data_IF_348073244010
#
_entry.id   IF_348073244010
#
_cell.length_a   1.000
_cell.length_b   1.000
_cell.length_c   1.000
_cell.angle_alpha   90.00
_cell.angle_beta   90.00
_cell.angle_gamma   90.00
#
_symmetry.space_group_name_H-M   'P 1'
#
loop_
_entity.id
_entity.type
_entity.pdbx_description
1 polymer ?
#
# COMPACT_ATOMS: atom_id res chain seq x y z
N UNK A 1 55.77 -18.54 43.05
CA UNK A 1 54.06 -18.74 42.68
C UNK A 1 53.25 -17.69 42.69
N UNK A 2 52.64 -17.34 40.64
CA UNK A 2 52.19 -16.24 40.40
C UNK A 2 50.76 -16.61 40.72
N UNK A 3 50.08 -15.00 41.40
CA UNK A 3 48.48 -14.33 41.20
C UNK A 3 48.46 -14.08 39.96
N UNK A 4 47.35 -14.51 39.09
CA UNK A 4 46.55 -13.40 38.45
C UNK A 4 45.25 -14.29 38.09
N UNK A 5 43.99 -14.37 38.74
CA UNK A 5 42.82 -14.31 38.41
C UNK A 5 41.95 -13.78 36.60
N UNK A 6 42.00 -14.41 35.39
CA UNK A 6 41.91 -14.17 34.80
C UNK A 6 40.35 -13.24 35.30
N UNK A 7 40.52 -12.09 34.77
CA UNK A 7 38.98 -11.32 34.12
C UNK A 7 38.92 -11.86 32.97
N UNK A 8 38.26 -12.22 32.65
CA UNK A 8 37.10 -12.61 31.53
C UNK A 8 36.28 -11.07 30.74
N UNK A 9 37.17 -10.41 29.98
CA UNK A 9 36.29 -9.18 29.61
C UNK A 9 35.64 -9.75 28.32
N UNK A 10 34.27 -9.34 28.75
CA UNK A 10 33.56 -9.45 27.86
C UNK A 10 33.25 -8.39 26.83
N UNK A 11 33.33 -9.07 25.60
CA UNK A 11 33.16 -7.48 24.36
C UNK A 11 31.87 -6.94 24.78
N UNK A 12 32.26 -5.72 24.57
CA UNK A 12 30.85 -4.66 24.74
C UNK A 12 30.26 -4.91 22.90
N UNK A 13 29.49 -5.72 23.08
CA UNK A 13 28.46 -5.61 22.10
C UNK A 13 27.89 -4.19 21.89
N UNK A 14 28.34 -2.94 21.80
CA UNK A 14 27.69 -1.61 21.58
C UNK A 14 27.40 -1.80 19.77
N UNK A 15 26.70 -2.58 19.69
CA UNK A 15 26.35 -2.40 18.18
C UNK A 15 25.38 -1.42 18.01
N UNK A 16 25.96 -0.14 18.05
CA UNK A 16 25.30 0.66 17.38
C UNK A 16 24.26 0.93 16.35
N UNK A 17 23.37 0.00 16.56
CA UNK A 17 22.56 -0.08 14.90
C UNK A 17 22.85 1.22 14.28
N UNK A 18 23.54 1.66 13.15
CA UNK A 18 23.16 2.73 12.27
C UNK A 18 21.75 2.56 11.85
N UNK A 19 21.43 4.16 11.94
CA UNK A 19 20.14 4.22 11.59
C UNK A 19 19.58 3.71 9.94
N UNK A 20 19.15 2.82 9.24
CA UNK A 20 18.69 2.73 8.44
C UNK A 20 17.91 3.75 7.55
N UNK A 21 19.04 4.44 6.84
CA UNK A 21 19.36 5.48 5.88
C UNK A 21 18.31 5.10 4.38
N UNK A 22 16.84 5.07 4.46
CA UNK A 22 16.46 4.70 3.27
C UNK A 22 16.13 6.26 1.97
N UNK A 23 16.75 5.54 0.89
CA UNK A 23 16.57 6.53 -0.15
C UNK A 23 15.42 7.31 -0.51
N UNK A 24 15.21 8.83 -0.43
CA UNK A 24 14.15 9.55 -0.32
C UNK A 24 13.48 10.02 -1.55
N UNK A 25 12.82 9.97 -1.60
CA UNK A 25 11.87 10.09 -3.05
C UNK A 25 11.36 11.33 -2.61
N UNK A 26 10.88 12.60 -3.25
CA UNK A 26 10.30 13.50 -3.28
C UNK A 26 9.19 13.97 -4.81
N UNK A 27 8.40 13.22 -4.56
CA UNK A 27 7.11 14.21 -6.13
C UNK A 27 6.39 15.00 -5.55
N UNK A 28 6.90 15.87 -6.51
CA UNK A 28 5.52 17.35 -7.20
C UNK A 28 4.60 16.98 -7.81
N UNK A 29 3.45 17.27 -7.92
CA UNK A 29 2.63 17.59 -8.57
C UNK A 29 1.85 18.65 -9.03
N UNK A 30 2.42 19.11 -9.76
CA UNK A 30 1.94 20.59 -10.55
C UNK A 30 0.08 20.40 -10.72
N UNK A 31 -0.21 21.69 -10.63
CA UNK A 31 -1.77 21.88 -11.11
C UNK A 31 -2.24 21.38 -12.46
N UNK A 32 -1.59 21.08 -13.30
CA UNK A 32 -1.99 20.20 -14.53
C UNK A 32 -1.80 18.69 -14.60
N UNK A 33 -1.54 18.32 -13.42
CA UNK A 33 -1.37 16.76 -13.05
C UNK A 33 -0.09 16.25 -13.70
N UNK A 34 0.61 17.18 -13.89
CA UNK A 34 2.10 16.35 -14.19
C UNK A 34 2.93 16.28 -12.93
N UNK A 35 4.10 15.79 -12.83
CA UNK A 35 4.73 15.10 -11.26
C UNK A 35 6.28 15.25 -11.96
N UNK A 36 7.14 15.52 -11.10
CA UNK A 36 8.24 15.87 -10.96
C UNK A 36 9.00 15.07 -9.67
N UNK A 37 9.83 14.56 -9.80
CA UNK A 37 10.70 13.31 -9.00
C UNK A 37 12.23 13.67 -8.75
N UNK A 38 12.27 13.69 -7.86
CA UNK A 38 13.98 13.40 -6.88
C UNK A 38 14.11 12.18 -6.35
N UNK A 39 15.04 11.89 -6.22
CA UNK A 39 16.15 10.89 -5.25
C UNK A 39 17.19 10.83 -4.92
N UNK A 40 16.61 11.63 -3.11
CA UNK A 40 17.85 12.25 -2.51
C UNK A 40 18.87 13.36 -3.43
N UNK A 41 17.54 13.99 -4.00
CA UNK A 41 17.86 15.63 -4.73
C UNK A 41 18.48 15.02 -5.99
N UNK A 42 18.82 14.52 -6.52
CA UNK A 42 18.68 14.20 -8.15
C UNK A 42 17.57 13.70 -8.78
N UNK A 43 17.32 14.46 -9.99
CA UNK A 43 16.01 14.51 -10.91
C UNK A 43 15.74 13.12 -11.62
N UNK A 44 14.99 12.71 -11.62
CA UNK A 44 14.48 11.34 -12.20
C UNK A 44 14.12 12.32 -13.89
N UNK A 45 14.44 12.08 -14.92
CA UNK A 45 13.77 12.90 -16.17
C UNK A 45 12.54 11.94 -16.43
N UNK A 46 11.87 12.77 -16.90
CA UNK A 46 10.79 12.13 -17.79
C UNK A 46 10.95 11.47 -18.67
N UNK A 47 10.24 10.18 -18.86
CA UNK A 47 10.67 8.69 -19.98
C UNK A 47 10.21 9.65 -21.13
N UNK A 48 10.79 8.88 -21.93
CA UNK A 48 10.73 9.11 -23.62
C UNK A 48 9.80 8.98 -24.39
N UNK A 49 8.60 8.20 -23.71
CA UNK A 49 7.05 8.47 -23.93
C UNK A 49 6.26 9.57 -22.97
N UNK A 50 6.65 10.18 -22.85
CA UNK A 50 5.65 11.76 -21.85
C UNK A 50 6.23 12.00 -20.55
N UNK A 51 5.25 13.32 -20.27
CA UNK A 51 5.85 13.10 -18.72
C UNK A 51 5.30 12.40 -18.19
N UNK A 52 5.29 12.35 -16.72
CA UNK A 52 5.36 11.61 -15.52
C UNK A 52 3.68 12.72 -15.14
N UNK A 53 2.94 11.50 -15.10
CA UNK A 53 1.14 11.47 -14.45
C UNK A 53 0.94 10.88 -13.23
N UNK A 54 -0.16 11.18 -12.59
CA UNK A 54 -0.73 10.26 -11.38
C UNK A 54 -0.98 9.11 -12.57
N UNK A 55 -1.25 8.55 -13.35
CA UNK A 55 -1.15 7.48 -13.97
C UNK A 55 -0.42 6.62 -14.63
N UNK A 56 0.86 7.30 -14.33
CA UNK A 56 1.97 6.93 -14.71
C UNK A 56 3.24 6.70 -13.37
N UNK A 57 2.66 7.16 -11.91
CA UNK A 57 3.19 7.01 -11.13
C UNK A 57 3.77 5.40 -10.45
N UNK A 58 3.03 4.62 -11.34
CA UNK A 58 3.10 2.83 -11.14
C UNK A 58 5.15 2.75 -11.65
N UNK A 59 5.02 3.53 -12.61
CA UNK A 59 6.28 3.24 -13.70
C UNK A 59 7.48 4.19 -13.19
N UNK A 60 7.03 4.87 -12.84
CA UNK A 60 8.36 6.01 -12.21
C UNK A 60 8.59 5.16 -10.59
N UNK A 61 7.81 4.59 -10.01
CA UNK A 61 8.02 3.66 -8.95
C UNK A 61 8.99 2.52 -9.18
N UNK A 62 8.41 2.15 -10.21
CA UNK A 62 9.55 0.82 -10.33
C UNK A 62 10.44 1.07 -10.53
N UNK A 63 11.23 2.14 -11.90
CA UNK A 63 11.85 2.89 -12.67
C UNK A 63 12.96 2.99 -11.41
N UNK A 64 12.30 3.80 -10.39
CA UNK A 64 13.33 4.51 -9.26
C UNK A 64 13.66 2.93 -8.35
N UNK A 65 12.87 2.29 -7.64
CA UNK A 65 13.36 1.36 -6.67
C UNK A 65 13.64 -0.38 -7.52
N UNK A 66 14.14 -0.13 -8.76
CA UNK A 66 15.05 -1.08 -9.32
C UNK A 66 13.72 -2.33 -9.47
N UNK A 67 12.57 -2.35 -9.60
CA UNK A 67 11.32 -3.58 -9.33
C UNK A 67 11.06 -3.26 -8.45
N UNK A 68 11.60 -2.73 -7.33
CA UNK A 68 10.99 -2.70 -5.58
C UNK A 68 12.20 -4.06 -5.31
N UNK A 69 13.21 -3.58 -5.83
CA UNK A 69 14.32 -4.43 -5.17
C UNK A 69 15.25 -3.27 -3.89
N UNK A 70 14.93 -2.48 -3.64
CA UNK A 70 15.25 -1.43 -2.84
C UNK A 70 14.29 -0.65 -2.09
N UNK A 71 14.28 -0.46 -0.67
CA UNK A 71 13.33 0.03 0.18
C UNK A 71 13.62 1.37 -0.28
N UNK A 72 12.67 2.24 -0.19
CA UNK A 72 12.39 3.86 -0.29
C UNK A 72 11.59 4.41 0.61
N UNK A 73 11.85 5.45 0.88
CA UNK A 73 10.94 6.83 1.68
C UNK A 73 10.38 7.17 0.29
N UNK A 74 9.07 7.70 0.22
CA UNK A 74 8.28 7.86 -0.67
C UNK A 74 7.76 9.90 -0.06
N UNK A 75 7.44 10.46 -0.44
CA UNK A 75 7.35 11.93 -0.23
C UNK A 75 6.40 12.46 -1.23
N UNK A 76 5.27 12.76 -1.31
CA UNK A 76 4.49 13.32 -2.48
C UNK A 76 3.83 14.70 -2.24
N UNK A 77 4.19 15.90 -2.65
CA UNK A 77 3.48 17.08 -2.25
C UNK A 77 2.91 17.39 -3.22
N UNK A 78 1.22 17.57 -3.23
CA UNK A 78 0.30 17.82 -3.76
C UNK A 78 -0.15 19.23 -3.90
N UNK A 79 -0.79 19.98 -5.11
CA UNK A 79 -0.66 21.35 -5.52
C UNK A 79 -1.82 21.89 -4.60
N UNK A 80 -2.67 21.45 -3.83
CA UNK A 80 -2.84 21.71 -2.47
C UNK A 80 -2.44 21.91 -1.05
N UNK A 81 -0.93 21.48 -1.48
CA UNK A 81 -0.27 21.30 -0.02
C UNK A 81 -0.21 20.29 0.39
N UNK A 82 -1.10 19.32 0.42
CA UNK A 82 -1.25 18.33 0.78
C UNK A 82 0.17 17.56 1.07
N UNK A 83 0.44 16.79 1.97
CA UNK A 83 2.08 15.82 1.64
C UNK A 83 1.31 14.64 2.46
N UNK A 84 2.10 13.75 1.23
CA UNK A 84 1.87 12.54 1.86
C UNK A 84 3.04 11.14 1.81
N UNK A 85 3.40 10.41 2.67
CA UNK A 85 4.52 9.90 3.39
C UNK A 85 4.06 8.29 3.36
N UNK A 86 4.94 7.82 2.87
CA UNK A 86 5.37 6.70 2.71
C UNK A 86 6.51 5.66 2.70
N UNK A 87 6.55 4.29 2.72
CA UNK A 87 7.58 3.38 2.78
C UNK A 87 7.72 2.56 2.04
N UNK A 88 8.18 2.25 0.61
CA UNK A 88 8.10 1.15 0.03
C UNK A 88 9.02 -0.09 -0.12
N UNK A 89 8.46 -1.02 0.66
CA UNK A 89 9.37 -1.88 0.90
C UNK A 89 9.76 -3.31 -0.21
N UNK A 90 10.71 -3.92 0.07
CA UNK A 90 11.35 -4.69 -1.09
C UNK A 90 10.49 -5.89 -1.12
N UNK A 91 10.61 -6.48 -2.38
CA UNK A 91 9.32 -7.54 -2.79
C UNK A 91 10.61 -8.83 -2.61
N UNK A 92 10.42 -9.89 -1.46
CA UNK A 92 11.06 -10.73 -1.23
C UNK A 92 11.07 -11.39 -2.81
N UNK A 93 12.23 -11.84 -3.08
CA UNK A 93 12.29 -12.82 -4.94
C UNK A 93 11.58 -13.92 -4.45
N UNK A 94 10.53 -14.64 -4.76
CA UNK A 94 9.72 -16.00 -4.77
C UNK A 94 10.47 -16.48 -6.12
N UNK A 95 11.31 -17.00 -5.03
CA UNK A 95 12.64 -18.62 -5.46
C UNK A 95 11.39 -19.50 -6.43
N UNK A 96 12.09 -18.86 -7.71
CA UNK A 96 11.55 -19.91 -8.48
C UNK A 96 11.44 -21.19 -8.32
N UNK A 97 10.50 -22.40 -8.20
CA UNK A 97 10.18 -23.63 -7.67
C UNK A 97 10.41 -24.09 -9.31
N UNK A 98 11.12 -24.90 -9.53
CA UNK A 98 11.45 -25.75 -10.55
C UNK A 98 10.78 -26.63 -10.59
N UNK A 99 9.91 -26.73 -11.65
CA UNK A 99 8.90 -28.39 -11.42
C UNK A 99 9.38 -29.27 -11.34
N UNK A 100 9.82 -29.82 -10.27
CA UNK A 100 9.98 -31.50 -10.41
C UNK A 100 8.92 -32.11 -10.08
N UNK A 101 8.95 -32.98 -11.42
CA UNK A 101 7.70 -33.96 -12.36
C UNK A 101 8.25 -35.07 -11.33
N UNK A 102 8.00 -35.47 -9.78
CA UNK A 102 7.93 -36.57 -9.38
C UNK A 102 6.70 -36.55 -8.49
N UNK A 103 5.57 -37.88 -8.71
CA UNK A 103 4.29 -38.15 -7.91
C UNK A 103 4.62 -38.67 -6.66
N UNK A 104 5.35 -37.75 -5.96
CA UNK A 104 5.67 -38.26 -4.36
C UNK A 104 4.58 -38.08 -3.60
N UNK A 105 4.05 -39.41 -2.83
CA UNK A 105 2.88 -39.54 -2.05
C UNK A 105 2.76 -38.81 -1.30
N UNK A 106 1.75 -38.93 -0.49
CA UNK A 106 0.37 -38.05 0.45
C UNK A 106 1.70 -38.31 1.87
N UNK A 107 2.34 -37.28 2.04
CA UNK A 107 2.51 -36.92 3.89
C UNK A 107 2.04 -35.95 4.19
N UNK A 108 1.01 -35.71 4.28
CA UNK A 108 0.37 -34.82 5.78
C UNK A 108 1.36 -33.68 5.53
N UNK A 109 1.85 -32.83 4.76
CA UNK A 109 1.68 -31.43 5.34
C UNK A 109 1.34 -30.50 4.39
N UNK A 110 0.62 -30.42 3.42
CA UNK A 110 0.26 -29.08 2.61
C UNK A 110 -1.54 -28.75 1.93
N UNK A 111 -2.31 -28.83 2.98
CA UNK A 111 -3.85 -27.93 2.86
C UNK A 111 -3.16 -26.48 3.08
N UNK A 112 -2.73 -25.89 2.05
CA UNK A 112 -2.91 -24.75 1.61
C UNK A 112 -3.52 -24.79 0.76
N UNK A 113 -5.09 -24.89 0.82
CA UNK A 113 -6.20 -24.99 -0.32
C UNK A 113 -5.94 -23.46 -0.86
N UNK A 114 -5.65 -23.59 -2.24
CA UNK A 114 -5.52 -22.23 -3.21
C UNK A 114 -6.83 -21.70 -2.67
N UNK A 115 -6.72 -20.82 -1.92
CA UNK A 115 -8.15 -19.91 -1.45
C UNK A 115 -8.28 -19.03 -3.11
N UNK A 116 -10.05 -19.62 -3.53
CA UNK A 116 -10.67 -18.96 -4.50
C UNK A 116 -10.57 -17.40 -4.49
N UNK A 117 -10.93 -16.38 -4.32
CA UNK A 117 -11.16 -15.19 -3.92
C UNK A 117 -12.78 -15.12 -4.16
N UNK A 118 -13.44 -14.79 -3.06
CA UNK A 118 -14.84 -14.72 -3.02
C UNK A 118 -14.89 -12.94 -3.47
N UNK A 119 -15.51 -13.11 -4.72
CA UNK A 119 -15.71 -11.73 -5.34
C UNK A 119 -16.79 -11.31 -5.39
N UNK A 120 -17.67 -10.06 -4.57
CA UNK A 120 -18.81 -9.82 -4.89
C UNK A 120 -18.89 -8.40 -5.73
N UNK A 121 -20.10 -8.91 -6.12
CA UNK A 121 -20.56 -7.74 -7.83
C UNK A 121 -21.30 -6.81 -7.27
N UNK A 122 -20.78 -5.68 -7.65
CA UNK A 122 -21.85 -4.36 -7.26
C UNK A 122 -21.89 -3.50 -8.24
N UNK A 123 -23.13 -3.42 -8.87
CA UNK A 123 -23.97 -2.75 -9.85
C UNK A 123 -25.11 -1.61 -9.08
N UNK A 124 -24.53 -0.03 -9.74
CA UNK A 124 -25.93 0.50 -9.61
C UNK A 124 -25.23 1.52 -11.10
N UNK A 125 -26.78 2.27 -11.06
CA UNK A 125 -27.06 3.41 -12.22
C UNK A 125 -27.23 4.65 -11.78
N UNK A 126 -27.15 5.79 -12.80
CA UNK A 126 -26.98 7.04 -12.18
C UNK A 126 -26.19 7.51 -12.49
N UNK A 127 -24.85 7.22 -13.23
CA UNK A 127 -23.27 7.70 -13.40
C UNK A 127 -22.91 8.36 -14.39
N UNK A 128 -22.46 9.71 -14.76
CA UNK A 128 -22.42 9.91 -16.09
C UNK A 128 -21.22 8.92 -16.87
N UNK A 129 -21.64 8.21 -17.91
CA UNK A 129 -20.80 7.69 -19.05
C UNK A 129 -19.22 8.30 -18.74
N UNK A 130 -18.44 7.08 -18.42
CA UNK A 130 -17.22 7.31 -18.30
C UNK A 130 -16.66 8.19 -16.85
N UNK A 131 -17.27 7.98 -16.05
CA UNK A 131 -16.83 9.30 -14.96
C UNK A 131 -16.27 8.13 -14.03
N UNK A 132 -15.49 8.75 -13.01
CA UNK A 132 -14.67 8.43 -11.93
C UNK A 132 -15.75 7.63 -10.92
N UNK A 133 -15.53 6.58 -10.54
CA UNK A 133 -16.27 6.10 -9.23
C UNK A 133 -16.48 5.71 -8.47
N UNK A 134 -15.73 6.50 -7.08
CA UNK A 134 -15.41 5.93 -5.96
C UNK A 134 -16.19 5.03 -5.24
N UNK A 135 -15.54 3.78 -4.38
CA UNK A 135 -16.04 2.62 -3.79
C UNK A 135 -15.23 2.38 -2.38
N UNK A 136 -16.44 2.33 -1.59
CA UNK A 136 -16.08 2.50 -0.34
C UNK A 136 -17.19 1.65 0.52
N UNK A 137 -16.48 1.22 1.68
CA UNK A 137 -17.22 -0.22 2.17
C UNK A 137 -17.78 0.10 3.67
N UNK A 138 -18.69 -0.37 3.78
CA UNK A 138 -19.89 0.33 5.39
C UNK A 138 -19.50 -1.10 6.43
N UNK A 139 -18.59 -0.37 6.88
CA UNK A 139 -17.96 -0.91 8.10
C UNK A 139 -18.41 -1.54 9.76
N UNK A 140 -19.49 -0.33 10.07
CA UNK A 140 -20.57 0.23 10.78
C UNK A 140 -21.57 0.75 10.75
N UNK A 141 -22.99 1.08 11.33
CA UNK A 141 -23.36 1.97 11.33
C UNK A 141 -24.21 1.89 12.85
N UNK A 142 -24.74 4.04 12.65
CA UNK A 142 -24.54 4.28 13.81
C UNK A 142 -26.00 5.44 13.72
N UNK A 143 -26.69 5.72 14.80
CA UNK A 143 -27.36 6.47 14.81
C UNK A 143 -27.48 8.20 14.42
N UNK A 144 -27.90 8.70 13.72
CA UNK A 144 -28.20 10.25 13.97
C UNK A 144 -28.93 10.54 15.00
N UNK A 145 -28.38 11.50 16.18
CA UNK A 145 -29.68 12.53 17.51
C UNK A 145 -30.66 12.98 16.66
N UNK A 146 -31.64 13.33 17.46
CA UNK A 146 -33.15 14.80 16.72
C UNK A 146 -32.37 15.70 16.29
N UNK A 147 -31.83 16.32 16.50
CA UNK A 147 -30.49 17.10 15.53
C UNK A 147 -29.99 16.76 14.23
N UNK A 148 -30.07 15.59 13.71
CA UNK A 148 -29.04 15.29 12.95
C UNK A 148 -27.46 14.91 12.99
N UNK A 149 -27.37 14.78 14.74
CA UNK A 149 -25.97 14.79 14.54
C UNK A 149 -25.50 13.38 14.49
N UNK A 150 -24.69 12.63 14.24
CA UNK A 150 -24.04 11.26 14.45
C UNK A 150 -22.44 11.59 14.77
N UNK A 151 -22.68 10.61 15.75
CA UNK A 151 -21.06 9.93 15.77
C UNK A 151 -20.92 8.38 16.17
N UNK A 152 -19.79 8.16 15.77
CA UNK A 152 -18.91 6.71 15.80
C UNK A 152 -17.52 6.78 16.27
N UNK A 153 -17.14 5.97 16.70
CA UNK A 153 -15.34 5.05 16.67
C UNK A 153 -15.49 3.81 15.67
N UNK A 154 -14.32 4.15 15.39
CA UNK A 154 -14.18 2.77 14.35
C UNK A 154 -13.31 2.02 14.44
N UNK A 155 -12.51 0.76 15.33
CA UNK A 155 -11.99 0.33 15.73
C UNK A 155 -11.27 -0.74 14.50
N UNK A 156 -10.21 -0.53 13.90
CA UNK A 156 -9.39 -0.83 12.65
C UNK A 156 -9.13 -2.46 12.65
N UNK A 157 -8.52 -2.62 14.12
CA UNK A 157 -8.20 -3.78 14.43
C UNK A 157 -9.58 -5.03 14.74
N UNK A 158 -10.77 -4.41 14.45
CA UNK A 158 -12.02 -5.55 14.56
C UNK A 158 -12.80 -5.36 13.03
N UNK A 159 -11.97 -4.89 11.95
CA UNK A 159 -12.93 -4.44 10.40
C UNK A 159 -12.76 -6.00 9.97
N UNK A 160 -14.19 -6.41 9.80
CA UNK A 160 -14.21 -7.87 9.76
C UNK A 160 -14.38 -8.52 8.38
N UNK A 161 -13.76 -9.78 8.10
CA UNK A 161 -14.07 -10.13 6.93
C UNK A 161 -16.06 -10.64 6.87
N UNK A 162 -16.50 -10.86 6.54
CA UNK A 162 -18.19 -10.88 5.91
C UNK A 162 -19.03 -9.98 5.09
N UNK A 163 -20.40 -9.93 5.09
CA UNK A 163 -21.46 -9.54 4.44
C UNK A 163 -21.30 -7.58 4.48
N UNK A 164 -20.67 -7.11 3.66
CA UNK A 164 -21.02 -5.52 3.70
C UNK A 164 -21.73 -4.92 2.86
N UNK A 165 -21.96 -3.71 3.20
CA UNK A 165 -22.79 -2.68 2.31
C UNK A 165 -21.41 -2.05 1.57
N UNK A 166 -21.60 -1.75 0.15
CA UNK A 166 -20.75 -0.71 -0.67
C UNK A 166 -21.97 0.41 -0.72
N UNK A 167 -21.10 1.71 -0.88
CA UNK A 167 -21.06 2.56 -1.55
C UNK A 167 -20.29 3.03 -2.89
N UNK A 168 -21.20 3.52 -3.70
CA UNK A 168 -20.38 3.92 -5.07
C UNK A 168 -20.98 5.43 -5.10
N UNK A 169 -19.91 5.74 -5.46
CA UNK A 169 -19.89 7.10 -5.28
C UNK A 169 -19.41 8.64 -6.91
N UNK A 170 -20.21 8.80 -7.61
CA UNK A 170 -20.07 9.16 -9.16
C UNK A 170 -19.36 11.00 -8.82
N UNK A 171 -17.81 10.61 -8.94
CA UNK A 171 -17.28 12.31 -8.55
C UNK A 171 -17.54 13.17 -9.16
N UNK A 172 -17.90 13.24 -10.73
CA UNK A 172 -18.40 13.85 -11.34
C UNK A 172 -19.56 14.44 -11.15
N UNK A 173 -20.49 13.61 -10.96
CA UNK A 173 -22.21 14.02 -10.92
C UNK A 173 -22.40 14.19 -9.60
N UNK A 174 -21.88 13.15 -8.70
CA UNK A 174 -22.70 13.32 -6.97
C UNK A 174 -23.36 12.15 -6.95
N UNK A 175 -23.41 10.91 -7.64
CA UNK A 175 -24.29 10.19 -7.59
C UNK A 175 -24.17 9.12 -6.72
N UNK A 176 -24.71 8.64 -5.36
CA UNK A 176 -24.64 8.50 -4.40
C UNK A 176 -25.70 6.76 -4.56
N UNK A 177 -24.98 5.60 -4.64
CA UNK A 177 -25.45 4.34 -4.36
C UNK A 177 -25.15 3.25 -3.42
N UNK A 178 -25.75 2.80 -2.32
CA UNK A 178 -25.46 1.83 -1.13
C UNK A 178 -26.29 0.57 -1.90
N UNK A 179 -25.05 -0.07 -1.56
CA UNK A 179 -25.81 -1.95 -1.99
C UNK A 179 -25.24 -3.08 -0.92
N UNK A 180 -25.43 -3.76 -0.83
CA UNK A 180 -25.21 -4.92 0.04
C UNK A 180 -24.35 -6.16 -1.03
N UNK A 181 -23.42 -6.46 -0.33
CA UNK A 181 -22.24 -7.64 -0.73
C UNK A 181 -22.61 -8.61 -0.09
N UNK A 182 -23.16 -9.32 -0.90
CA UNK A 182 -24.03 -11.11 -0.73
C UNK A 182 -22.78 -11.69 -1.16
#
# INVERSE_FOLDING_TARGET
MNLTNSRRSTPSEDETTAPVELPHVLVTVAEDGTLTATVDGAPIPSPDAGDWTRATFGSLMDAITKDRTIAVRVEVRENDGSVFTDILRTRKPRRAAVPTEVPVQETRRSRHARRVPRLAEVTAGGFVPGEDVAVATIVSHTDATGTGEARTFIDLDDLPDGTHEAILFGRVSGALAVRRLT
#
